data_IF_807649104760
#
_entry.id   IF_807649104760
#
_cell.length_a   1.000
_cell.length_b   1.000
_cell.length_c   1.000
_cell.angle_alpha   90.00
_cell.angle_beta   90.00
_cell.angle_gamma   90.00
#
_symmetry.space_group_name_H-M   'P 1'
#
loop_
_entity.id
_entity.type
_entity.pdbx_description
1 polymer ?
#
# COMPACT_ATOMS: atom_id res chain seq x y z
N UNK A 1 -2.68 -5.04 -49.54
CA UNK A 1 -3.39 -6.72 -49.48
C UNK A 1 -4.08 -7.07 -48.26
N UNK A 2 -4.91 -6.83 -47.89
CA UNK A 2 -5.75 -7.08 -46.48
C UNK A 2 -4.75 -8.22 -45.83
N UNK A 3 -4.61 -8.24 -44.31
CA UNK A 3 -4.11 -8.76 -43.91
C UNK A 3 -4.92 -10.19 -43.60
N UNK A 4 -4.01 -11.38 -43.92
CA UNK A 4 -4.97 -12.35 -43.55
C UNK A 4 -5.87 -13.02 -42.64
N UNK A 5 -5.60 -11.95 -41.44
CA UNK A 5 -6.16 -11.93 -40.28
C UNK A 5 -7.68 -11.50 -40.65
N UNK A 6 -7.37 -10.28 -41.40
CA UNK A 6 -9.46 -9.88 -41.45
C UNK A 6 -9.71 -10.79 -42.33
N UNK A 7 -9.19 -11.01 -43.43
CA UNK A 7 -10.03 -12.17 -44.03
C UNK A 7 -10.88 -12.98 -43.37
N UNK A 8 -9.54 -13.69 -42.40
CA UNK A 8 -10.28 -14.64 -41.25
C UNK A 8 -11.68 -14.11 -40.68
N UNK A 9 -11.59 -13.16 -40.06
CA UNK A 9 -12.44 -12.33 -39.10
C UNK A 9 -13.43 -12.43 -39.60
N UNK A 10 -13.39 -11.43 -40.75
CA UNK A 10 -14.30 -11.17 -41.65
C UNK A 10 -15.64 -12.42 -41.99
N UNK A 11 -14.68 -13.82 -42.35
CA UNK A 11 -15.29 -14.96 -42.57
C UNK A 11 -16.30 -15.80 -41.39
N UNK A 12 -15.39 -15.26 -40.34
CA UNK A 12 -16.07 -15.96 -38.94
C UNK A 12 -17.62 -14.80 -38.36
N UNK A 13 -17.15 -13.23 -38.78
CA UNK A 13 -18.35 -12.57 -38.89
C UNK A 13 -19.83 -12.63 -39.67
N UNK A 14 -19.56 -13.35 -40.66
CA UNK A 14 -20.38 -13.52 -41.53
C UNK A 14 -21.01 -15.74 -41.92
N UNK A 15 -19.74 -16.11 -40.83
CA UNK A 15 -20.64 -17.44 -40.45
C UNK A 15 -21.61 -17.11 -39.22
N UNK A 16 -21.61 -16.11 -38.53
CA UNK A 16 -22.14 -15.97 -37.16
C UNK A 16 -21.49 -16.59 -35.83
N UNK A 17 -20.11 -17.10 -36.08
CA UNK A 17 -19.37 -17.24 -35.27
C UNK A 17 -19.03 -16.55 -34.13
N UNK A 18 -19.97 -15.21 -33.59
CA UNK A 18 -19.69 -14.45 -32.51
C UNK A 18 -20.90 -14.23 -31.77
N UNK A 19 -22.07 -15.05 -33.00
CA UNK A 19 -23.37 -14.52 -32.54
C UNK A 19 -23.80 -16.18 -31.70
N UNK A 20 -24.46 -15.74 -30.43
CA UNK A 20 -24.63 -16.81 -29.43
C UNK A 20 -23.54 -17.77 -28.48
N UNK A 21 -22.50 -16.90 -28.26
CA UNK A 21 -21.49 -17.49 -27.39
C UNK A 21 -22.15 -18.22 -26.18
N UNK A 22 -21.56 -19.35 -26.10
CA UNK A 22 -22.01 -20.23 -24.46
C UNK A 22 -22.02 -19.22 -23.38
N UNK A 23 -20.74 -18.72 -23.53
CA UNK A 23 -20.95 -17.42 -22.36
C UNK A 23 -21.30 -16.17 -22.65
N UNK A 24 -21.83 -15.61 -24.01
CA UNK A 24 -22.65 -14.34 -23.83
C UNK A 24 -23.16 -13.90 -22.65
N UNK A 25 -22.20 -12.36 -22.11
CA UNK A 25 -23.40 -12.07 -20.81
C UNK A 25 -23.08 -12.63 -19.77
N UNK A 26 -22.02 -13.69 -19.62
CA UNK A 26 -21.73 -13.97 -18.85
C UNK A 26 -20.37 -13.50 -18.34
N UNK A 27 -19.76 -13.24 -16.83
CA UNK A 27 -18.76 -12.98 -16.67
C UNK A 27 -17.49 -13.72 -16.78
N UNK A 28 -16.75 -13.52 -18.00
CA UNK A 28 -15.59 -14.30 -18.69
C UNK A 28 -14.72 -15.03 -17.31
N UNK A 29 -14.50 -16.41 -16.82
CA UNK A 29 -14.03 -16.49 -16.00
C UNK A 29 -12.85 -16.76 -16.00
N UNK A 30 -12.23 -15.22 -15.30
CA UNK A 30 -10.90 -15.19 -15.38
C UNK A 30 -9.70 -16.40 -14.83
N UNK A 31 -8.95 -17.14 -15.48
CA UNK A 31 -8.04 -18.06 -15.21
C UNK A 31 -6.93 -17.40 -14.77
N UNK A 32 -6.63 -16.74 -13.19
CA UNK A 32 -5.68 -16.19 -12.86
C UNK A 32 -4.40 -17.27 -12.42
N UNK A 33 -4.92 -18.08 -12.65
CA UNK A 33 -3.86 -19.24 -12.15
C UNK A 33 -2.51 -19.09 -12.61
N UNK A 34 -2.64 -18.48 -14.29
CA UNK A 34 -1.43 -18.66 -15.17
C UNK A 34 -0.59 -17.42 -14.96
N UNK A 35 -0.85 -16.53 -14.23
CA UNK A 35 -0.24 -15.55 -13.42
C UNK A 35 0.42 -15.64 -12.11
N UNK A 36 0.64 -16.99 -11.48
CA UNK A 36 1.18 -17.66 -10.31
C UNK A 36 2.04 -18.74 -10.97
N UNK A 37 3.25 -18.52 -10.61
CA UNK A 37 4.44 -19.67 -10.66
C UNK A 37 3.62 -20.79 -10.23
N UNK A 38 3.89 -21.95 -11.36
CA UNK A 38 3.88 -23.36 -11.72
C UNK A 38 3.67 -23.96 -10.05
N UNK A 39 4.85 -24.16 -9.25
CA UNK A 39 4.70 -24.73 -7.83
C UNK A 39 3.79 -24.01 -7.10
N UNK A 40 3.47 -22.70 -7.39
CA UNK A 40 2.75 -22.08 -6.22
C UNK A 40 1.03 -22.49 -6.65
N UNK A 41 0.77 -22.70 -7.79
CA UNK A 41 -0.86 -22.90 -8.26
C UNK A 41 -1.41 -23.60 -7.44
N UNK A 42 -0.99 -24.82 -7.50
CA UNK A 42 -1.48 -25.81 -6.37
C UNK A 42 -2.20 -25.30 -5.30
N UNK A 43 -1.08 -24.94 -4.14
CA UNK A 43 -1.13 -24.41 -3.15
C UNK A 43 -2.55 -23.09 -3.14
N UNK A 44 -2.35 -21.80 -4.12
CA UNK A 44 -3.04 -21.25 -3.95
C UNK A 44 -4.74 -21.64 -4.40
N UNK A 45 -5.00 -22.63 -5.00
CA UNK A 45 -5.91 -23.22 -5.63
C UNK A 45 -6.37 -24.03 -4.68
N UNK A 46 -6.00 -24.64 -3.63
CA UNK A 46 -6.15 -25.05 -2.04
C UNK A 46 -6.89 -23.90 -1.25
N UNK A 47 -6.34 -23.03 -1.58
CA UNK A 47 -6.75 -21.86 0.13
C UNK A 47 -8.16 -21.53 -0.45
N UNK A 48 -7.90 -21.25 -2.10
CA UNK A 48 -9.03 -20.16 -2.47
C UNK A 48 -10.83 -21.29 -2.71
N UNK A 49 -10.57 -22.42 -2.62
CA UNK A 49 -11.27 -23.14 -2.69
C UNK A 49 -11.92 -23.80 -1.23
N UNK A 50 -11.14 -23.56 -0.13
CA UNK A 50 -11.76 -23.51 1.08
C UNK A 50 -11.66 -21.97 1.79
N UNK A 51 -11.97 -21.26 0.72
CA UNK A 51 -12.21 -19.50 1.42
C UNK A 51 -11.30 -18.64 2.22
N UNK A 52 -9.92 -19.67 2.01
CA UNK A 52 -8.69 -18.74 3.07
C UNK A 52 -8.10 -18.28 2.50
N UNK A 53 -7.55 -17.10 2.51
CA UNK A 53 -7.04 -16.33 1.91
C UNK A 53 -5.32 -16.41 2.13
N UNK A 54 -3.93 -16.70 1.35
CA UNK A 54 -2.69 -16.38 1.58
C UNK A 54 -2.16 -16.11 2.58
N UNK A 55 -1.52 -15.97 3.77
CA UNK A 55 -1.15 -15.02 4.62
C UNK A 55 -0.28 -14.06 4.35
N UNK A 56 -0.05 -13.99 3.50
CA UNK A 56 0.75 -13.01 2.65
C UNK A 56 -0.36 -11.63 2.24
N UNK A 57 -1.72 -12.00 1.95
CA UNK A 57 -2.32 -10.82 2.06
C UNK A 57 -2.83 -10.07 3.45
N UNK A 58 -3.13 -11.38 4.46
CA UNK A 58 -3.26 -10.41 6.07
C UNK A 58 -2.44 -9.70 6.07
N UNK A 59 -0.74 -10.17 5.62
CA UNK A 59 0.76 -8.84 6.53
C UNK A 59 0.44 -7.66 5.31
N UNK A 60 -0.01 -8.13 4.55
CA UNK A 60 -0.46 -6.60 3.61
C UNK A 60 -1.41 -5.91 4.30
N UNK A 61 -2.37 -6.05 4.68
CA UNK A 61 -3.11 -5.19 5.58
C UNK A 61 -2.76 -4.80 7.07
N UNK A 62 -1.98 -5.73 7.15
CA UNK A 62 -1.10 -5.36 8.59
C UNK A 62 -0.17 -4.08 8.08
N UNK A 63 0.43 -4.25 7.51
CA UNK A 63 1.39 -3.40 7.16
C UNK A 63 0.85 -2.27 6.90
N UNK A 64 -0.16 -1.94 5.71
CA UNK A 64 -1.19 -0.76 5.63
C UNK A 64 -1.58 -0.17 6.98
N UNK A 65 -2.31 -0.73 7.38
CA UNK A 65 -2.91 -0.12 8.94
C UNK A 65 -1.44 0.21 9.76
N UNK A 66 -0.35 -0.24 10.11
CA UNK A 66 0.94 0.10 10.44
C UNK A 66 1.06 1.63 10.17
N UNK A 67 1.13 1.85 8.88
CA UNK A 67 2.10 2.96 8.30
C UNK A 67 0.87 3.87 8.42
N UNK A 68 -0.80 3.56 8.16
CA UNK A 68 -1.70 4.94 8.45
C UNK A 68 -1.44 5.18 10.31
N UNK A 69 -1.65 4.09 11.02
CA UNK A 69 -1.05 4.91 12.02
C UNK A 69 -0.16 5.60 12.49
N UNK A 70 0.89 5.05 12.00
CA UNK A 70 2.39 5.76 12.23
C UNK A 70 2.42 7.60 11.54
N UNK A 71 1.55 7.67 9.94
CA UNK A 71 1.46 8.62 9.46
C UNK A 71 0.71 9.71 10.49
N UNK A 72 -0.76 8.82 11.11
CA UNK A 72 -1.34 9.90 11.79
C UNK A 72 -0.99 10.40 13.31
N UNK A 73 0.03 9.44 13.80
CA UNK A 73 0.91 9.86 14.83
C UNK A 73 2.15 10.96 14.55
N UNK A 74 2.28 10.91 13.35
CA UNK A 74 3.45 12.12 12.70
C UNK A 74 2.45 13.66 12.70
N UNK A 75 1.17 13.28 12.17
CA UNK A 75 0.50 14.35 11.96
C UNK A 75 -0.29 15.12 13.02
N UNK A 76 -0.50 14.03 13.98
CA UNK A 76 -0.92 14.87 15.10
C UNK A 76 0.19 15.27 15.70
N UNK A 77 1.60 15.10 15.98
CA UNK A 77 2.41 15.86 16.54
C UNK A 77 3.17 16.97 15.36
N UNK A 78 2.47 17.34 14.35
CA UNK A 78 3.04 18.35 13.62
C UNK A 78 1.64 19.40 14.04
N UNK A 79 0.50 19.25 14.36
CA UNK A 79 -0.48 20.07 14.58
C UNK A 79 -0.56 20.46 16.07
N UNK A 80 0.12 19.41 16.88
CA UNK A 80 0.61 19.93 18.12
C UNK A 80 1.35 21.17 18.17
N UNK A 81 2.54 20.84 17.26
CA UNK A 81 3.51 21.43 17.21
C UNK A 81 3.63 22.99 17.11
N UNK A 82 2.24 23.09 15.62
CA UNK A 82 2.04 24.30 15.00
C UNK A 82 0.73 25.11 16.00
N UNK A 83 0.20 24.44 17.07
CA UNK A 83 -0.76 25.12 17.70
C UNK A 83 0.00 25.53 19.19
N UNK A 84 1.29 25.00 19.71
CA UNK A 84 2.42 25.57 20.53
C UNK A 84 2.87 26.66 19.66
N UNK A 85 3.24 26.59 18.46
CA UNK A 85 4.03 27.71 18.02
C UNK A 85 2.80 28.89 17.91
N UNK A 86 1.58 28.60 17.32
CA UNK A 86 0.66 29.55 17.68
C UNK A 86 0.57 30.20 18.91
N UNK A 87 0.80 29.46 20.25
CA UNK A 87 0.48 30.17 21.55
C UNK A 87 1.58 30.67 22.18
N UNK A 88 3.42 30.31 21.83
CA UNK A 88 4.35 30.89 21.60
C UNK A 88 4.07 32.22 21.55
N UNK A 89 3.95 32.44 20.12
CA UNK A 89 3.53 33.70 19.53
C UNK A 89 2.78 34.81 20.25
N UNK A 90 1.45 34.37 20.76
CA UNK A 90 0.74 35.13 21.81
C UNK A 90 1.22 35.26 23.08
N UNK A 91 2.29 34.69 23.41
CA UNK A 91 2.89 34.93 24.98
C UNK A 91 3.79 35.94 25.17
N UNK A 92 3.75 37.05 25.94
CA UNK A 92 5.27 37.60 26.43
C UNK A 92 6.55 36.69 26.02
N UNK A 93 7.35 37.28 26.10
CA UNK A 93 8.85 36.86 26.61
C UNK A 93 9.07 37.03 27.65
N UNK A 94 9.01 35.57 28.13
CA UNK A 94 9.17 35.52 29.57
C UNK A 94 9.97 34.43 30.03
N UNK A 95 10.56 33.89 31.20
CA UNK A 95 11.35 32.39 31.24
C UNK A 95 10.01 31.24 31.06
N UNK A 96 8.82 31.55 31.47
CA UNK A 96 7.71 30.33 30.75
C UNK A 96 7.43 30.16 29.68
N UNK A 97 7.48 31.27 28.14
CA UNK A 97 7.55 30.96 27.39
C UNK A 97 8.97 29.98 26.74
N UNK A 98 10.06 30.42 27.46
CA UNK A 98 11.31 29.47 26.98
C UNK A 98 10.89 28.25 27.26
N UNK A 99 11.04 27.70 28.41
CA UNK A 99 10.23 26.61 28.64
C UNK A 99 9.09 25.65 28.07
N UNK A 100 8.37 26.44 27.53
CA UNK A 100 7.44 25.84 26.86
C UNK A 100 8.02 25.92 25.27
N UNK A 101 8.32 27.23 24.91
CA UNK A 101 9.48 26.14 23.66
C UNK A 101 9.97 25.00 23.71
N UNK A 102 11.40 25.03 24.59
CA UNK A 102 12.15 23.75 24.75
C UNK A 102 11.04 22.95 24.26
N UNK A 103 10.02 22.65 25.37
CA UNK A 103 9.53 21.62 25.54
C UNK A 103 8.36 21.34 24.31
N UNK A 104 7.82 22.15 23.64
CA UNK A 104 7.32 21.91 22.50
C UNK A 104 8.52 21.77 21.13
N UNK A 105 9.55 21.49 20.85
CA UNK A 105 10.73 21.30 20.31
C UNK A 105 11.09 19.96 20.64
N UNK A 106 11.17 19.40 22.14
CA UNK A 106 11.49 18.35 22.69
C UNK A 106 10.59 17.30 21.79
N UNK A 107 9.40 17.68 22.15
CA UNK A 107 8.11 16.64 21.99
C UNK A 107 7.96 16.60 20.38
N UNK A 108 8.32 17.64 19.53
CA UNK A 108 8.39 17.48 17.89
C UNK A 108 10.05 16.32 17.36
N UNK A 109 10.80 16.78 17.95
CA UNK A 109 11.81 15.50 18.09
C UNK A 109 11.91 14.34 18.89
N UNK A 110 11.02 14.08 19.90
CA UNK A 110 10.54 12.82 20.33
C UNK A 110 10.12 11.81 19.19
N UNK A 111 8.60 12.93 18.70
CA UNK A 111 7.65 12.51 17.83
C UNK A 111 8.64 11.65 16.19
N UNK A 112 9.46 12.60 16.00
CA UNK A 112 10.36 12.49 14.44
C UNK A 112 11.09 11.39 15.06
N UNK A 113 11.83 10.82 15.96
CA UNK A 113 12.35 9.61 16.24
C UNK A 113 11.25 8.66 16.23
N UNK A 114 10.14 8.21 17.02
CA UNK A 114 9.50 7.86 16.83
C UNK A 114 8.76 7.14 15.83
N UNK A 115 8.51 8.23 15.12
CA UNK A 115 8.21 8.10 13.62
C UNK A 115 9.29 7.38 12.60
N UNK A 116 10.69 7.28 12.95
CA UNK A 116 11.17 7.08 11.74
C UNK A 116 11.60 5.66 12.65
N UNK A 117 11.68 5.28 13.62
CA UNK A 117 11.33 3.95 14.58
C UNK A 117 10.48 3.28 13.95
N UNK A 118 9.16 3.85 13.87
CA UNK A 118 8.27 3.06 13.22
C UNK A 118 7.73 2.61 11.85
N UNK A 119 8.76 3.53 10.99
CA UNK A 119 9.32 2.94 9.37
C UNK A 119 10.28 2.53 9.49
N UNK A 120 11.06 1.87 10.14
CA UNK A 120 12.27 1.00 10.46
C UNK A 120 11.45 -0.45 10.49
N UNK A 121 10.99 -0.06 11.92
CA UNK A 121 9.37 -1.48 11.58
C UNK A 121 9.13 -2.18 10.68
N UNK A 122 8.04 -0.93 10.06
CA UNK A 122 7.79 -1.48 9.05
C UNK A 122 8.50 -1.94 7.69
N UNK A 123 9.47 -1.30 7.48
CA UNK A 123 10.18 -1.84 6.31
C UNK A 123 11.11 -3.23 6.71
N UNK A 124 10.75 -3.35 8.11
CA UNK A 124 11.44 -4.70 8.49
C UNK A 124 10.50 -6.10 8.26
N UNK A 125 9.33 -5.39 8.51
CA UNK A 125 7.87 -6.37 7.96
C UNK A 125 8.03 -6.51 6.48
N UNK A 126 7.69 -5.54 5.81
CA UNK A 126 8.37 -5.57 4.06
C UNK A 126 9.13 -6.13 3.61
N UNK A 127 10.39 -6.39 4.03
CA UNK A 127 11.67 -7.12 3.46
C UNK A 127 10.61 -9.05 3.54
N UNK A 128 9.95 -9.16 5.01
CA UNK A 128 9.80 -10.49 5.13
C UNK A 128 8.66 -11.01 4.48
N UNK A 129 7.65 -9.85 4.04
CA UNK A 129 6.56 -9.91 3.09
C UNK A 129 7.04 -10.18 1.43
N UNK A 130 8.38 -9.22 1.13
CA UNK A 130 8.73 -9.29 0.04
C UNK A 130 9.06 -10.72 -0.43
N UNK A 131 10.06 -11.56 0.95
CA UNK A 131 10.37 -13.13 0.52
C UNK A 131 9.20 -14.05 0.35
N UNK A 132 8.54 -13.42 1.14
CA UNK A 132 6.83 -14.38 0.80
C UNK A 132 6.19 -14.38 -0.19
N UNK A 133 6.36 -13.51 -1.13
CA UNK A 133 5.35 -13.14 -2.27
C UNK A 133 5.95 -14.17 -3.46
N UNK A 134 5.10 -15.10 -4.55
CA UNK A 134 5.04 -15.35 -5.28
C UNK A 134 5.93 -14.84 -6.60
N UNK A 135 5.47 -13.62 -6.42
CA UNK A 135 5.47 -13.05 -7.31
C UNK A 135 6.32 -11.62 -7.36
N UNK A 136 7.01 -10.88 -8.45
CA UNK A 136 7.92 -10.13 -7.97
C UNK A 136 6.99 -8.71 -8.36
N UNK A 137 5.81 -9.12 -8.91
CA UNK A 137 5.34 -7.98 -9.18
C UNK A 137 3.91 -7.27 -8.02
N UNK A 138 4.08 -8.70 -6.70
CA UNK A 138 3.27 -8.62 -5.35
C UNK A 138 4.49 -7.57 -4.55
N UNK A 139 5.89 -7.30 -4.87
CA UNK A 139 6.45 -6.82 -3.24
C UNK A 139 6.31 -5.36 -3.52
N UNK A 140 6.41 -4.97 -2.21
CA UNK A 140 6.46 -3.72 -1.79
C UNK A 140 7.92 -2.31 -1.64
N UNK A 141 7.71 -1.76 -2.10
CA UNK A 141 8.84 -0.84 -1.96
C UNK A 141 9.50 -0.34 -0.34
N UNK A 142 10.42 -0.60 0.46
CA UNK A 142 11.03 0.23 1.15
C UNK A 142 10.60 1.82 1.16
N UNK A 143 10.53 2.44 2.48
CA UNK A 143 9.49 3.45 3.20
C UNK A 143 10.81 4.38 3.41
N UNK A 144 11.12 5.62 2.98
CA UNK A 144 12.26 6.24 3.21
C UNK A 144 11.56 7.35 4.52
N UNK A 145 11.77 7.27 5.49
CA UNK A 145 11.18 8.33 6.74
C UNK A 145 11.06 9.75 6.20
N UNK A 146 11.95 10.43 6.12
CA UNK A 146 12.27 11.60 5.68
C UNK A 146 11.40 12.31 4.66
N UNK A 147 10.89 11.26 3.42
CA UNK A 147 10.45 11.64 2.27
C UNK A 147 8.82 11.19 2.83
N UNK A 148 8.68 10.50 3.78
CA UNK A 148 7.14 10.15 4.05
C UNK A 148 6.71 11.13 4.85
N UNK A 149 7.32 12.05 5.96
CA UNK A 149 7.17 12.92 6.64
C UNK A 149 7.17 14.25 6.12
N UNK A 150 8.01 14.04 4.77
CA UNK A 150 7.79 15.89 4.22
C UNK A 150 6.41 15.83 3.50
N UNK A 151 6.05 14.94 3.07
CA UNK A 151 4.16 15.01 2.24
C UNK A 151 3.54 15.27 3.40
N UNK A 152 3.58 15.14 4.87
CA UNK A 152 3.00 15.50 5.39
C UNK A 152 2.78 16.29 6.67
N UNK A 153 3.90 17.49 6.09
CA UNK A 153 4.00 18.64 7.15
C UNK A 153 2.72 19.87 6.40
#
# INVERSE_FOLDING_TARGET
>A
MPDIADEHIRKAMERGDFENLNSAGKRLPLDLSRLVPEEDRLANKIMADNEVLPPWIAERQDLEQALDRARQGWQRACRRWKQAQERLQRMRYDEHRVRQQWAAEDDLKAAESAFQDQIRAINRQILNYNLKVPTANLTLDALDAVREMGKLR
#
